data_IF_696932194353
#
_entry.id   IF_696932194353
#
_cell.length_a   1.000
_cell.length_b   1.000
_cell.length_c   1.000
_cell.angle_alpha   90.00
_cell.angle_beta   90.00
_cell.angle_gamma   90.00
#
_symmetry.space_group_name_H-M   'P 1'
#
loop_
_entity.id
_entity.type
_entity.pdbx_description
1 polymer ?
#
# COMPACT_ATOMS: atom_id res chain seq x y z
N UNK A 1 -42.17 -6.85 -15.84
CA UNK A 1 -41.13 -6.41 -16.37
C UNK A 1 -40.17 -6.75 -15.57
N UNK A 2 -38.88 -8.15 -16.33
CA UNK A 2 -37.75 -8.95 -15.80
C UNK A 2 -37.10 -7.44 -15.70
N UNK A 3 -35.72 -7.22 -14.32
CA UNK A 3 -35.39 -6.35 -14.55
C UNK A 3 -34.27 -7.48 -14.93
N UNK A 4 -33.66 -7.51 -16.03
CA UNK A 4 -32.61 -8.20 -16.66
C UNK A 4 -31.49 -7.32 -15.78
N UNK A 5 -30.81 -8.43 -14.76
CA UNK A 5 -29.60 -8.49 -14.04
C UNK A 5 -28.32 -7.76 -14.48
N UNK A 6 -28.05 -6.79 -15.11
CA UNK A 6 -27.13 -6.39 -15.97
C UNK A 6 -25.86 -7.23 -15.30
N UNK A 7 -25.62 -7.95 -15.80
CA UNK A 7 -24.08 -8.64 -15.84
C UNK A 7 -23.06 -7.70 -14.95
N UNK A 8 -22.48 -7.96 -13.79
CA UNK A 8 -21.50 -7.26 -13.23
C UNK A 8 -19.96 -7.21 -14.19
N UNK A 9 -19.31 -6.06 -14.44
CA UNK A 9 -18.26 -5.57 -15.39
C UNK A 9 -16.98 -6.56 -14.84
N UNK A 10 -16.08 -7.42 -15.79
CA UNK A 10 -15.08 -8.01 -16.01
C UNK A 10 -14.09 -6.94 -15.98
N UNK A 11 -13.26 -6.59 -15.13
CA UNK A 11 -11.97 -5.58 -15.43
C UNK A 11 -11.05 -6.60 -15.02
N UNK A 12 -10.10 -6.33 -16.19
CA UNK A 12 -8.46 -6.30 -15.98
C UNK A 12 -7.45 -5.22 -15.21
N UNK A 13 -7.07 -5.40 -14.33
CA UNK A 13 -6.28 -4.63 -13.76
C UNK A 13 -4.68 -4.62 -13.71
N UNK A 14 -3.77 -3.91 -14.42
CA UNK A 14 -2.52 -3.43 -14.69
C UNK A 14 -1.82 -2.50 -13.41
N UNK A 15 -0.60 -3.55 -12.74
CA UNK A 15 0.12 -2.77 -11.41
C UNK A 15 1.21 -3.31 -12.30
N UNK A 16 2.15 -1.84 -12.01
CA UNK A 16 3.46 -1.36 -12.59
C UNK A 16 4.57 -0.03 -12.13
N UNK A 17 3.91 0.37 -10.61
CA UNK A 17 4.25 1.30 -10.00
C UNK A 17 5.52 1.71 -9.59
N UNK A 18 5.97 0.17 -9.12
CA UNK A 18 7.57 -0.29 -8.24
C UNK A 18 8.25 -1.21 -8.58
N UNK A 19 7.85 -2.43 -8.28
CA UNK A 19 8.62 -3.56 -8.43
C UNK A 19 8.19 -4.79 -8.73
N UNK A 20 6.72 -4.75 -8.18
CA UNK A 20 6.14 -5.42 -8.81
C UNK A 20 5.21 -5.49 -10.30
N UNK A 21 4.85 -6.20 -11.26
CA UNK A 21 4.17 -6.59 -12.14
C UNK A 21 2.84 -7.28 -11.67
N UNK A 22 1.92 -6.71 -11.60
CA UNK A 22 0.65 -7.37 -11.19
C UNK A 22 -0.61 -6.93 -12.29
N UNK A 23 -1.06 -7.93 -12.25
CA UNK A 23 -2.02 -8.48 -13.40
C UNK A 23 -3.07 -9.43 -12.31
N UNK A 24 -4.81 -8.31 -12.61
CA UNK A 24 -5.64 -8.56 -11.69
C UNK A 24 -6.92 -9.15 -12.37
N UNK A 25 -7.53 -9.95 -12.13
CA UNK A 25 -9.02 -9.79 -13.11
C UNK A 25 -10.29 -10.07 -12.00
N UNK A 26 -11.20 -8.95 -12.30
CA UNK A 26 -12.70 -8.76 -10.90
C UNK A 26 -13.67 -8.75 -11.74
N UNK A 27 -14.69 -9.66 -11.06
CA UNK A 27 -16.32 -9.18 -11.84
C UNK A 27 -16.61 -8.74 -10.41
N UNK A 28 -17.00 -7.32 -10.78
CA UNK A 28 -17.87 -6.54 -9.83
C UNK A 28 -16.77 -6.58 -8.36
N UNK A 29 -17.21 -7.32 -7.54
CA UNK A 29 -16.29 -7.58 -6.02
C UNK A 29 -15.66 -9.04 -5.71
N UNK A 30 -15.73 -10.15 -7.23
CA UNK A 30 -15.36 -10.95 -7.43
C UNK A 30 -14.10 -11.50 -7.72
N UNK A 31 -13.25 -11.33 -7.04
CA UNK A 31 -11.66 -11.91 -7.40
C UNK A 31 -11.30 -12.87 -8.23
N UNK A 32 -11.50 -12.97 -9.66
CA UNK A 32 -10.96 -14.72 -10.61
C UNK A 32 -8.84 -14.52 -10.42
N UNK A 33 -8.77 -13.73 -10.67
CA UNK A 33 -7.41 -14.37 -10.60
C UNK A 33 -5.94 -12.67 -10.13
N UNK A 34 -5.63 -13.32 -9.11
CA UNK A 34 -4.65 -11.94 -8.84
C UNK A 34 -3.09 -12.43 -9.32
N UNK A 35 -2.22 -12.35 -10.35
CA UNK A 35 -0.64 -12.61 -10.41
C UNK A 35 0.52 -11.12 -10.30
N UNK A 36 0.86 -11.67 -9.31
CA UNK A 36 2.28 -10.76 -9.08
C UNK A 36 3.67 -11.63 -9.83
N UNK A 37 4.39 -10.99 -10.15
CA UNK A 37 5.81 -11.07 -10.96
C UNK A 37 6.33 -10.24 -10.15
N UNK A 38 7.08 -10.55 -8.84
CA UNK A 38 8.23 -9.29 -8.08
C UNK A 38 9.35 -9.51 -8.93
N UNK A 39 10.38 -8.41 -9.29
CA UNK A 39 11.66 -7.95 -9.38
C UNK A 39 12.56 -7.93 -8.67
N UNK A 40 11.86 -7.99 -6.63
CA UNK A 40 12.87 -7.98 -5.85
C UNK A 40 14.34 -8.68 -5.99
N UNK A 41 13.91 -10.10 -5.66
CA UNK A 41 15.55 -10.44 -6.37
C UNK A 41 16.71 -9.58 -6.47
N UNK A 42 15.90 -9.01 -7.75
CA UNK A 42 17.05 -8.02 -8.82
C UNK A 42 17.91 -7.23 -8.35
N UNK A 43 17.28 -6.49 -7.31
CA UNK A 43 16.96 -5.35 -6.42
C UNK A 43 17.95 -5.27 -5.17
N UNK A 44 17.88 -7.02 -4.35
CA UNK A 44 18.14 -7.01 -2.99
C UNK A 44 20.07 -6.84 -2.90
N UNK A 45 20.56 -7.07 -4.11
CA UNK A 45 22.33 -6.31 -4.31
C UNK A 45 22.54 -5.19 -3.94
N UNK A 46 21.61 -4.59 -4.51
CA UNK A 46 21.45 -2.66 -4.54
C UNK A 46 21.16 -1.89 -3.38
N UNK A 47 20.37 -2.93 -2.06
CA UNK A 47 19.53 -2.46 -1.08
C UNK A 47 18.37 -1.32 -1.27
N UNK A 48 17.79 -1.48 -2.44
CA UNK A 48 16.76 -1.00 -2.54
C UNK A 48 16.33 -0.66 -4.21
N UNK A 49 15.29 -0.15 -4.87
CA UNK A 49 15.09 -0.33 -6.27
C UNK A 49 15.66 0.72 -6.93
N UNK A 50 16.28 0.03 -7.65
CA UNK A 50 16.34 0.48 -9.32
C UNK A 50 15.77 0.51 -9.77
N UNK A 51 15.24 1.54 -10.91
CA UNK A 51 13.92 1.98 -11.10
C UNK A 51 14.15 1.55 -12.94
N UNK A 52 15.76 1.38 -13.36
CA UNK A 52 16.00 1.11 -14.78
C UNK A 52 15.62 -0.91 -14.60
N UNK A 53 16.32 -1.28 -13.37
CA UNK A 53 15.73 -3.07 -13.75
C UNK A 53 14.51 -3.24 -13.37
N UNK A 54 13.87 -2.28 -12.53
CA UNK A 54 12.16 -2.49 -12.47
C UNK A 54 11.40 -2.05 -13.66
N UNK A 55 11.79 -1.48 -14.68
CA UNK A 55 11.03 -1.13 -15.64
C UNK A 55 11.55 -2.40 -16.94
N UNK A 56 12.75 -2.61 -17.19
CA UNK A 56 13.03 -4.18 -17.60
C UNK A 56 12.15 -5.41 -17.68
N UNK A 57 12.10 -5.41 -16.11
CA UNK A 57 11.67 -6.46 -15.51
C UNK A 57 9.82 -6.25 -15.82
N UNK A 58 9.45 -5.46 -15.63
CA UNK A 58 7.85 -5.37 -15.86
C UNK A 58 7.73 -5.50 -17.65
N UNK A 59 8.83 -5.62 -18.66
CA UNK A 59 8.39 -5.74 -19.87
C UNK A 59 8.34 -6.81 -20.19
N UNK A 60 9.41 -7.65 -19.36
CA UNK A 60 9.63 -9.35 -19.60
C UNK A 60 8.58 -9.85 -18.66
N UNK A 61 7.82 -9.80 -17.67
CA UNK A 61 7.02 -9.94 -16.89
C UNK A 61 5.45 -9.85 -17.72
N UNK A 62 5.22 -8.59 -17.95
CA UNK A 62 3.59 -8.56 -18.55
C UNK A 62 2.74 -9.26 -19.42
N UNK A 63 3.27 -9.87 -20.34
CA UNK A 63 3.12 -10.66 -21.34
C UNK A 63 2.71 -12.09 -20.26
N UNK A 64 3.73 -13.02 -19.69
CA UNK A 64 3.37 -14.10 -19.11
C UNK A 64 2.43 -13.91 -17.84
N UNK A 65 2.71 -12.91 -17.09
CA UNK A 65 1.03 -12.57 -16.05
C UNK A 65 -0.37 -12.44 -16.84
N UNK A 66 -0.07 -11.20 -17.82
CA UNK A 66 -1.29 -11.40 -18.53
C UNK A 66 -2.10 -12.69 -18.83
N UNK A 67 -0.98 -13.74 -19.49
CA UNK A 67 -1.39 -15.12 -19.74
C UNK A 67 -2.04 -16.10 -18.54
N UNK A 68 -0.86 -15.88 -17.68
CA UNK A 68 -1.06 -16.47 -16.13
C UNK A 68 -2.66 -16.33 -15.65
N UNK A 69 -2.82 -14.85 -15.55
CA UNK A 69 -4.18 -14.27 -14.91
C UNK A 69 -5.02 -15.08 -15.65
N UNK A 70 -5.25 -14.74 -16.84
CA UNK A 70 -6.26 -15.27 -18.59
C UNK A 70 -6.63 -16.80 -17.64
N UNK A 71 -5.57 -17.43 -18.18
CA UNK A 71 -5.52 -19.05 -17.15
C UNK A 71 -6.13 -19.69 -16.14
N UNK A 72 -6.04 -18.52 -15.16
CA UNK A 72 -6.39 -18.64 -13.47
C UNK A 72 -7.69 -18.60 -13.20
N UNK A 73 -8.41 -17.00 -14.21
CA UNK A 73 -9.24 -16.87 -13.83
C UNK A 73 -10.48 -17.79 -15.27
N UNK A 74 -9.92 -18.56 -16.26
CA UNK A 74 -10.50 -19.46 -17.37
C UNK A 74 -11.62 -18.18 -18.26
N UNK A 75 -10.61 -16.99 -18.06
CA UNK A 75 -11.60 -16.07 -19.35
C UNK A 75 -10.42 -15.79 -20.36
N UNK A 76 -10.66 -15.06 -21.58
CA UNK A 76 -10.17 -14.64 -22.70
C UNK A 76 -10.26 -13.07 -22.51
N UNK A 77 -9.10 -12.55 -22.95
CA UNK A 77 -8.87 -10.94 -23.01
C UNK A 77 -9.80 -10.07 -23.66
N UNK A 78 -10.66 -11.42 -24.77
CA UNK A 78 -11.72 -10.36 -25.58
C UNK A 78 -13.01 -10.22 -24.33
N UNK A 79 -12.83 -10.97 -23.25
CA UNK A 79 -14.18 -11.38 -22.59
C UNK A 79 -14.37 -9.88 -21.30
N UNK A 80 -13.29 -9.29 -20.99
CA UNK A 80 -12.78 -7.80 -20.45
C UNK A 80 -14.03 -7.06 -20.56
N UNK A 81 -14.62 -6.27 -19.98
CA UNK A 81 -15.12 -5.01 -20.11
C UNK A 81 -14.61 -4.04 -19.69
N UNK A 82 -13.83 -3.86 -19.43
CA UNK A 82 -12.92 -2.57 -19.12
C UNK A 82 -11.40 -2.95 -18.87
N UNK A 83 -10.44 -1.97 -19.36
CA UNK A 83 -8.89 -2.08 -18.59
C UNK A 83 -8.75 -1.13 -17.61
N UNK A 84 -8.60 -1.30 -16.26
CA UNK A 84 -8.15 -0.40 -15.47
C UNK A 84 -5.97 -0.71 -15.21
N UNK A 85 -5.48 0.60 -14.87
CA UNK A 85 -4.23 0.70 -15.09
C UNK A 85 -3.73 1.72 -13.82
N UNK A 86 -2.72 1.32 -13.16
CA UNK A 86 -2.12 2.60 -11.89
C UNK A 86 -1.32 3.66 -12.93
N UNK A 87 -1.48 4.57 -12.84
CA UNK A 87 -0.69 5.79 -13.58
C UNK A 87 0.06 6.51 -12.79
N UNK A 88 -0.25 6.50 -11.69
CA UNK A 88 0.42 6.89 -10.17
C UNK A 88 -0.02 7.13 -9.46
N UNK A 89 0.58 7.81 -8.10
CA UNK A 89 2.05 7.98 -8.24
C UNK A 89 3.00 6.29 -8.31
N UNK A 90 4.08 7.05 -8.75
CA UNK A 90 5.09 5.42 -8.84
C UNK A 90 6.39 5.94 -9.44
N UNK A 91 7.12 5.06 -9.47
CA UNK A 91 8.32 5.35 -10.83
C UNK A 91 8.05 5.00 -12.09
N UNK A 92 8.23 6.54 -12.60
CA UNK A 92 8.19 6.97 -13.82
C UNK A 92 8.19 5.99 -14.86
N UNK A 93 9.80 5.26 -15.33
CA UNK A 93 9.65 4.27 -16.34
C UNK A 93 9.09 3.09 -15.74
N UNK A 94 8.75 2.43 -15.01
CA UNK A 94 8.00 1.61 -14.06
C UNK A 94 6.44 1.64 -14.57
N UNK A 95 5.56 2.96 -14.25
CA UNK A 95 4.32 3.32 -14.79
C UNK A 95 3.96 3.22 -16.44
N UNK A 96 5.00 3.74 -17.00
CA UNK A 96 5.14 3.85 -18.36
C UNK A 96 4.65 2.37 -19.14
N UNK A 97 5.65 1.54 -18.76
CA UNK A 97 5.36 0.26 -19.06
C UNK A 97 3.98 -0.51 -19.05
N UNK A 98 3.48 -0.43 -17.79
CA UNK A 98 1.99 -0.64 -17.56
C UNK A 98 1.35 0.53 -18.02
N UNK A 99 1.19 1.46 -18.17
CA UNK A 99 0.06 2.45 -19.04
C UNK A 99 0.54 2.32 -20.49
N UNK A 100 1.35 1.84 -20.90
CA UNK A 100 1.51 1.58 -22.60
C UNK A 100 1.12 0.10 -22.70
N UNK A 101 0.91 -0.79 -22.11
CA UNK A 101 0.27 -2.06 -22.31
C UNK A 101 -0.94 -2.21 -21.96
N UNK A 102 -2.00 -1.30 -21.04
CA UNK A 102 -2.85 -1.16 -20.80
C UNK A 102 -3.45 -0.24 -22.04
N UNK A 103 -2.89 0.38 -22.35
CA UNK A 103 -3.37 1.67 -23.77
C UNK A 103 -3.21 0.59 -24.97
N UNK A 104 -2.54 -0.05 -25.56
CA UNK A 104 -2.14 -1.25 -26.48
C UNK A 104 -3.21 -2.09 -26.39
N UNK A 105 -4.03 -2.70 -25.39
CA UNK A 105 -4.68 -3.77 -24.84
C UNK A 105 -5.94 -2.79 -25.27
N UNK A 106 -6.26 -1.89 -24.88
CA UNK A 106 -7.15 -0.85 -24.82
C UNK A 106 -8.04 -0.53 -26.47
N UNK A 107 -6.91 -0.43 -27.15
CA UNK A 107 -6.80 -0.22 -28.33
C UNK A 107 -7.05 -1.31 -29.06
N UNK A 108 -6.68 -2.52 -28.63
CA UNK A 108 -6.60 -3.60 -29.79
C UNK A 108 -7.63 -4.56 -29.42
N UNK A 109 -8.60 -4.37 -28.73
CA UNK A 109 -9.82 -5.11 -27.76
C UNK A 109 -11.39 -4.19 -27.88
N UNK A 110 -10.80 -2.54 -28.25
CA UNK A 110 -11.68 -2.26 -28.20
C UNK A 110 -12.64 -1.90 -26.87
N UNK A 111 -11.76 -1.62 -25.88
CA UNK A 111 -12.18 -1.65 -24.52
C UNK A 111 -12.00 -0.32 -23.63
N UNK A 112 -12.79 0.45 -22.88
CA UNK A 112 -12.84 1.57 -22.14
C UNK A 112 -11.31 1.59 -21.30
N UNK A 113 -10.35 2.51 -20.61
CA UNK A 113 -9.25 2.59 -20.43
C UNK A 113 -9.73 3.04 -19.07
N UNK A 114 -9.09 2.94 -17.74
CA UNK A 114 -9.09 3.59 -16.59
C UNK A 114 -7.78 3.99 -16.22
N UNK A 115 -7.07 4.89 -16.13
CA UNK A 115 -6.32 5.37 -15.71
C UNK A 115 -6.42 5.80 -14.09
N UNK A 116 -6.38 4.50 -13.20
CA UNK A 116 -6.34 5.11 -11.25
C UNK A 116 -5.16 5.06 -10.90
N UNK A 117 -5.51 5.90 -9.78
CA UNK A 117 -4.01 6.24 -8.57
C UNK A 117 -4.20 5.68 -7.51
N UNK A 118 -3.02 4.99 -7.61
CA UNK A 118 -2.02 3.45 -6.86
C UNK A 118 -2.36 3.86 -5.36
N UNK A 119 -2.96 4.59 -5.04
CA UNK A 119 -3.14 4.78 -3.09
C UNK A 119 -4.65 4.45 -3.17
N UNK A 120 -4.90 4.84 -3.95
CA UNK A 120 -6.85 5.35 -4.29
C UNK A 120 -6.89 3.49 -4.04
N UNK A 121 -6.13 2.89 -5.13
CA UNK A 121 -6.43 1.44 -5.35
C UNK A 121 -6.04 0.12 -4.37
N UNK A 122 -5.04 0.64 -3.74
CA UNK A 122 -4.84 0.35 -2.57
C UNK A 122 -5.81 0.39 -1.14
N UNK A 123 -6.74 1.08 -1.10
CA UNK A 123 -7.83 2.10 -0.19
C UNK A 123 -9.35 0.73 -0.98
N UNK A 124 -9.13 0.77 -2.41
CA UNK A 124 -10.47 0.12 -2.88
C UNK A 124 -10.14 -1.98 -2.64
N UNK A 125 -9.03 -2.22 -2.61
CA UNK A 125 -8.46 -3.35 -2.80
C UNK A 125 -9.34 -4.29 -1.11
N UNK A 126 -10.22 -3.75 -0.23
CA UNK A 126 -10.61 -3.75 0.65
C UNK A 126 -12.19 -4.57 0.02
N UNK A 127 -12.79 -4.02 -0.69
CA UNK A 127 -13.85 -4.44 -1.07
C UNK A 127 -14.02 -5.75 -1.81
N UNK A 128 -13.15 -6.69 -2.27
CA UNK A 128 -13.37 -8.16 -2.57
C UNK A 128 -13.41 -8.78 -1.05
N UNK A 129 -12.69 -8.45 0.07
CA UNK A 129 -13.15 -9.39 1.18
C UNK A 129 -14.35 -9.03 2.19
N UNK A 130 -14.56 -7.66 1.91
CA UNK A 130 -15.18 -7.02 2.40
C UNK A 130 -16.68 -6.34 2.51
N UNK A 131 -16.75 -6.26 1.10
CA UNK A 131 -17.37 -5.65 0.88
C UNK A 131 -17.68 -4.24 -0.17
N UNK A 132 -18.50 -3.24 -0.01
CA UNK A 132 -18.67 -1.88 -0.67
C UNK A 132 -17.83 -1.03 1.09
N UNK A 133 -17.07 -0.57 0.27
CA UNK A 133 -16.70 0.15 1.42
C UNK A 133 -17.53 1.64 2.32
N UNK A 134 -17.52 2.00 3.67
CA UNK A 134 -18.35 2.48 4.14
C UNK A 134 -18.18 3.89 3.79
N UNK A 135 -18.89 4.45 3.61
CA UNK A 135 -18.87 6.32 3.27
C UNK A 135 -18.78 7.26 4.29
N UNK A 136 -17.82 7.47 5.04
CA UNK A 136 -16.42 7.90 4.70
C UNK A 136 -15.76 6.53 5.59
N UNK A 137 -14.69 6.24 4.88
CA UNK A 137 -13.25 5.40 5.57
C UNK A 137 -12.58 6.41 5.50
N UNK A 138 -11.62 5.77 6.98
CA UNK A 138 -10.32 6.61 7.19
C UNK A 138 -9.34 5.07 6.40
N UNK A 139 -8.52 5.79 5.59
CA UNK A 139 -7.35 4.56 4.70
C UNK A 139 -6.16 5.20 5.47
N UNK A 140 -5.68 3.85 6.16
CA UNK A 140 -4.12 3.98 6.76
C UNK A 140 -3.64 3.09 5.84
N UNK A 141 -2.29 3.76 5.21
CA UNK A 141 -1.49 2.92 3.98
C UNK A 141 -0.19 2.74 4.38
N UNK A 142 0.77 1.99 4.82
CA UNK A 142 1.70 1.68 5.71
C UNK A 142 2.42 0.16 4.61
N UNK A 143 3.68 1.01 3.90
CA UNK A 143 4.07 0.21 3.51
C UNK A 143 6.05 0.85 3.12
N UNK A 144 6.54 -0.29 2.37
CA UNK A 144 8.10 0.28 1.86
C UNK A 144 7.63 1.38 1.79
N UNK A 145 7.33 1.70 0.85
CA UNK A 145 7.49 3.35 0.19
C UNK A 145 6.49 4.28 0.60
N UNK A 146 5.31 4.01 1.42
CA UNK A 146 4.47 4.71 1.50
C UNK A 146 3.91 4.76 3.03
N UNK A 147 3.65 6.06 3.60
CA UNK A 147 2.54 5.83 5.21
C UNK A 147 1.86 7.02 5.26
N UNK A 148 0.96 6.51 5.04
CA UNK A 148 -0.01 7.49 4.47
C UNK A 148 -1.24 7.57 5.36
N UNK A 149 -1.96 8.76 5.80
CA UNK A 149 -3.81 8.90 5.92
C UNK A 149 -4.28 9.37 5.49
N UNK A 150 -5.41 8.79 4.68
CA UNK A 150 -6.18 9.10 3.93
C UNK A 150 -7.63 8.97 4.52
N UNK A 151 -8.28 10.40 3.60
CA UNK A 151 -9.82 10.51 4.68
C UNK A 151 -10.72 9.98 3.25
N UNK A 152 -11.31 9.28 3.22
CA UNK A 152 -12.34 8.59 1.93
C UNK A 152 -13.52 8.84 1.97
N UNK A 153 -13.93 10.37 1.68
CA UNK A 153 -15.78 10.05 1.73
C UNK A 153 -16.18 9.40 0.57
N UNK A 154 -16.11 9.53 -0.65
CA UNK A 154 -16.25 8.30 -1.64
C UNK A 154 -15.11 7.81 -2.27
N UNK A 155 -14.75 6.68 -2.78
CA UNK A 155 -13.83 5.94 -3.30
C UNK A 155 -13.11 6.41 -4.65
N UNK A 156 -14.50 6.47 -5.67
CA UNK A 156 -14.45 6.81 -7.06
C UNK A 156 -14.51 8.51 -7.20
N UNK A 157 -14.86 9.13 -6.14
CA UNK A 157 -14.94 10.83 -6.58
C UNK A 157 -13.84 11.45 -5.67
N UNK A 158 -13.51 11.07 -4.28
CA UNK A 158 -13.26 12.09 -3.07
C UNK A 158 -12.27 11.24 -1.98
N UNK A 159 -10.89 11.37 -2.95
CA UNK A 159 -10.04 10.90 -0.97
C UNK A 159 -8.77 12.20 -1.11
N UNK A 160 -8.70 12.02 0.01
CA UNK A 160 -7.86 13.73 0.39
C UNK A 160 -6.85 12.99 1.40
N UNK A 161 -5.44 13.28 1.24
CA UNK A 161 -4.51 13.27 1.96
C UNK A 161 -4.50 14.03 3.03
N UNK A 162 -4.39 13.50 4.23
CA UNK A 162 -4.27 13.94 5.68
C UNK A 162 -3.18 14.32 6.30
N UNK A 163 -2.69 13.38 5.87
CA UNK A 163 -0.68 13.16 6.46
C UNK A 163 -0.44 12.04 5.60
N UNK A 164 1.12 12.34 5.46
CA UNK A 164 2.18 11.47 5.12
C UNK A 164 3.57 11.09 5.51
N UNK A 165 4.38 10.79 5.50
CA UNK A 165 5.84 10.48 6.05
C UNK A 165 6.33 12.20 5.59
N UNK A 166 7.23 12.49 5.89
CA UNK A 166 8.08 13.83 5.38
C UNK A 166 9.41 13.23 5.19
N UNK A 167 9.96 12.28 5.60
CA UNK A 167 11.32 11.64 5.24
C UNK A 167 11.06 10.17 5.25
N UNK A 168 11.94 9.34 5.65
CA UNK A 168 11.60 7.62 5.34
C UNK A 168 9.97 7.23 5.65
N UNK A 169 10.26 6.14 4.92
CA UNK A 169 8.33 5.33 4.86
C UNK A 169 8.69 4.64 6.16
N UNK A 170 7.83 4.32 6.84
CA UNK A 170 7.41 2.99 7.71
C UNK A 170 8.09 1.65 7.61
N UNK A 171 8.03 0.81 6.40
CA UNK A 171 8.93 0.16 5.96
C UNK A 171 9.95 0.09 5.84
N UNK A 172 10.24 1.18 5.24
CA UNK A 172 12.19 1.52 4.82
C UNK A 172 12.67 1.86 6.46
N UNK A 173 12.34 2.44 7.23
CA UNK A 173 13.12 2.30 8.64
C UNK A 173 12.66 1.04 9.29
N UNK A 174 12.11 0.09 9.26
CA UNK A 174 12.20 -1.33 9.13
C UNK A 174 13.42 -2.13 8.73
N UNK A 175 13.50 -2.06 7.54
CA UNK A 175 14.84 -2.30 6.89
C UNK A 175 16.09 -1.71 7.10
N UNK A 176 15.82 -0.63 7.18
CA UNK A 176 17.22 -0.17 7.61
C UNK A 176 17.61 -0.07 9.00
N UNK A 177 16.74 -0.06 10.29
CA UNK A 177 17.12 -0.52 11.26
C UNK A 177 16.95 -2.66 11.38
N UNK A 178 16.51 -2.70 11.05
CA UNK A 178 17.17 -4.85 10.41
C UNK A 178 18.61 -4.70 9.95
N UNK A 179 18.98 -3.85 9.24
CA UNK A 179 20.30 -4.07 8.81
C UNK A 179 21.48 -3.46 9.99
N UNK A 180 20.93 -2.17 10.72
CA UNK A 180 21.84 -2.29 11.75
C UNK A 180 21.71 -3.13 12.99
N UNK A 181 20.76 -3.94 13.07
CA UNK A 181 21.05 -5.09 13.60
C UNK A 181 21.57 -6.41 13.65
N UNK A 182 22.01 -6.62 12.48
CA UNK A 182 22.47 -7.54 11.63
C UNK A 182 21.53 -8.57 11.20
N UNK A 183 20.39 -8.19 11.10
CA UNK A 183 18.79 -8.92 10.71
C UNK A 183 18.45 -9.03 9.61
N UNK A 184 18.21 -10.05 8.68
CA UNK A 184 17.90 -10.54 7.20
C UNK A 184 16.85 -9.30 6.86
N UNK A 185 17.13 -9.12 5.82
CA UNK A 185 15.78 -8.66 4.53
C UNK A 185 15.04 -9.51 3.96
N UNK A 186 13.33 -9.08 4.17
CA UNK A 186 12.84 -8.16 4.49
C UNK A 186 12.89 -7.85 5.96
N UNK A 187 13.06 -6.48 6.61
CA UNK A 187 13.33 -6.09 7.48
C UNK A 187 12.29 -5.89 8.61
N UNK A 188 11.07 -5.99 7.95
CA UNK A 188 9.47 -6.05 8.46
C UNK A 188 9.21 -7.15 9.77
N UNK A 189 9.34 -7.79 8.90
CA UNK A 189 9.07 -9.41 9.47
C UNK A 189 10.42 -9.94 10.36
N UNK A 190 11.29 -9.41 9.95
CA UNK A 190 12.81 -9.95 10.55
C UNK A 190 12.59 -9.34 12.31
N UNK A 191 12.41 -7.75 12.18
CA UNK A 191 11.87 -7.19 13.43
C UNK A 191 10.93 -7.64 14.43
N UNK A 192 9.53 -7.92 12.87
CA UNK A 192 8.39 -8.58 14.41
C UNK A 192 8.78 -9.66 14.79
N UNK A 193 9.33 -10.63 14.48
CA UNK A 193 10.18 -11.70 15.11
C UNK A 193 11.03 -11.90 16.08
N UNK A 194 11.69 -11.09 15.88
CA UNK A 194 13.04 -10.29 16.65
C UNK A 194 12.71 -9.92 17.95
N UNK A 195 11.56 -9.22 18.14
CA UNK A 195 10.76 -8.33 18.77
C UNK A 195 9.59 -9.27 19.93
N UNK A 196 9.42 -10.56 19.40
CA UNK A 196 8.75 -11.59 20.35
C UNK A 196 9.48 -11.96 21.51
N UNK A 197 10.51 -11.86 21.80
CA UNK A 197 11.61 -12.08 22.93
C UNK A 197 11.64 -10.81 23.56
N UNK A 198 11.67 -9.55 23.12
CA UNK A 198 12.34 -8.56 23.81
C UNK A 198 11.08 -7.58 25.17
N UNK A 199 11.37 -6.91 25.48
CA UNK A 199 10.87 -5.61 26.35
C UNK A 199 10.61 -4.40 25.15
N UNK A 200 9.51 -4.20 25.28
CA UNK A 200 9.20 -2.83 24.06
C UNK A 200 9.00 -1.31 24.99
N UNK A 201 9.35 -1.73 26.36
CA UNK A 201 10.07 -0.94 27.22
C UNK A 201 11.21 -0.48 27.74
N UNK A 202 12.10 -1.50 26.78
CA UNK A 202 13.63 -1.39 27.71
C UNK A 202 14.74 -0.23 27.36
N UNK A 203 14.39 0.33 25.86
CA UNK A 203 14.94 1.59 25.52
C UNK A 203 13.87 2.54 24.92
N UNK A 204 13.59 3.57 25.44
CA UNK A 204 13.00 4.86 25.58
C UNK A 204 13.38 5.59 24.28
N UNK A 205 13.08 5.34 22.62
CA UNK A 205 13.14 5.41 21.92
C UNK A 205 11.66 6.84 21.79
N UNK A 206 12.28 7.54 20.98
CA UNK A 206 12.02 8.89 20.26
C UNK A 206 10.51 8.86 19.38
N UNK A 207 9.12 9.20 20.19
CA UNK A 207 8.19 9.13 19.20
C UNK A 207 7.69 10.63 17.95
N UNK A 208 8.20 9.99 16.83
CA UNK A 208 8.24 11.27 15.66
C UNK A 208 6.97 12.17 15.58
N UNK A 209 7.21 13.36 15.31
CA UNK A 209 6.12 14.24 14.91
C UNK A 209 4.89 14.05 16.37
N UNK A 210 5.14 14.22 17.67
CA UNK A 210 4.12 13.34 18.81
C UNK A 210 4.10 14.84 19.52
N UNK A 211 4.77 15.47 19.83
CA UNK A 211 4.87 16.46 20.74
C UNK A 211 4.02 17.46 20.48
N UNK A 212 3.28 18.40 21.44
CA UNK A 212 2.34 18.84 21.56
C UNK A 212 2.37 20.39 20.24
N UNK A 213 3.65 21.09 20.17
CA UNK A 213 4.25 21.45 19.05
C UNK A 213 4.00 21.43 17.89
N UNK A 214 4.46 19.78 17.51
CA UNK A 214 4.61 18.99 16.10
C UNK A 214 3.00 18.52 15.62
N UNK A 215 2.10 18.52 16.70
CA UNK A 215 0.44 18.42 16.26
C UNK A 215 0.14 19.66 15.97
N UNK A 216 0.96 20.78 16.20
CA UNK A 216 -0.01 21.85 15.79
C UNK A 216 0.39 21.84 14.08
N UNK A 217 1.68 21.22 13.64
CA UNK A 217 1.63 21.59 12.28
C UNK A 217 1.31 20.52 11.51
N UNK A 218 2.05 19.53 12.23
CA UNK A 218 2.50 18.07 11.38
C UNK A 218 1.13 16.86 12.35
N UNK A 219 0.06 17.26 12.38
CA UNK A 219 -1.13 16.27 13.14
C UNK A 219 -1.25 15.13 12.43
N UNK A 220 -0.79 15.11 11.41
CA UNK A 220 -1.48 13.64 10.69
C UNK A 220 0.33 12.97 10.19
N UNK A 221 1.36 13.53 10.21
CA UNK A 221 2.46 13.59 9.26
C UNK A 221 3.17 12.38 10.29
N UNK A 222 3.92 12.06 9.41
CA UNK A 222 4.54 10.96 10.05
C UNK A 222 6.14 11.21 9.77
N UNK A 223 7.16 10.86 10.62
CA UNK A 223 8.40 11.07 10.69
C UNK A 223 9.38 9.81 11.23
N UNK A 224 10.06 8.73 10.97
CA UNK A 224 11.03 7.83 11.11
C UNK A 224 12.40 8.17 11.00
N UNK A 225 13.14 8.60 10.33
CA UNK A 225 14.24 8.96 10.08
C UNK A 225 15.33 9.50 11.58
N UNK A 226 14.38 9.74 12.65
CA UNK A 226 14.85 10.43 13.92
C UNK A 226 14.92 9.59 14.43
N UNK A 227 13.67 8.80 14.46
CA UNK A 227 13.84 6.79 15.22
C UNK A 227 15.34 6.34 14.66
N UNK A 228 14.83 6.18 13.68
CA UNK A 228 16.07 5.29 13.40
C UNK A 228 17.33 5.79 13.30
N UNK A 229 17.59 7.21 13.25
CA UNK A 229 18.99 7.75 13.96
C UNK A 229 19.50 7.53 15.19
N UNK A 230 18.33 7.70 16.07
CA UNK A 230 18.60 6.92 17.48
C UNK A 230 18.63 5.89 17.98
N UNK A 231 17.99 4.89 17.09
CA UNK A 231 18.64 3.69 17.05
C UNK A 231 20.10 3.23 16.48
N UNK A 232 20.40 3.81 15.93
CA UNK A 232 21.79 3.79 14.98
C UNK A 232 22.57 4.27 16.33
N UNK A 233 22.66 5.32 16.72
CA UNK A 233 23.53 5.85 18.12
C UNK A 233 23.40 5.00 19.12
N UNK A 234 22.19 4.36 19.60
CA UNK A 234 21.87 3.92 20.67
C UNK A 234 23.29 2.52 20.55
N UNK A 235 22.79 2.00 19.57
CA UNK A 235 23.78 0.49 18.80
C UNK A 235 25.49 0.73 18.90
N UNK A 236 25.33 1.76 18.12
CA UNK A 236 27.03 2.22 18.22
C UNK A 236 27.74 2.61 19.13
N UNK A 237 26.56 2.68 20.52
CA UNK A 237 27.53 3.91 21.39
C UNK A 237 27.45 2.45 22.20
N UNK A 238 26.73 1.05 22.58
CA UNK A 238 27.13 -0.39 23.04
C UNK A 238 28.14 -1.05 22.28
N UNK A 239 28.10 -1.16 20.77
CA UNK A 239 29.32 -1.68 20.20
C UNK A 239 31.07 -0.73 20.93
N UNK A 240 30.72 0.28 20.80
CA UNK A 240 32.16 0.95 21.40
C UNK A 240 32.16 0.71 22.34
N UNK A 241 31.37 0.63 23.37
CA UNK A 241 31.95 0.36 25.23
C UNK A 241 32.25 -1.25 25.12
N UNK A 242 32.46 -1.69 23.84
CA UNK A 242 31.98 -3.41 24.14
C UNK A 242 31.14 -4.45 24.80
N UNK A 243 29.68 -3.66 24.98
CA UNK A 243 29.06 -4.11 25.27
C UNK A 243 27.87 -4.81 24.26
N UNK A 244 27.39 -6.31 24.61
CA UNK A 244 26.36 -6.86 24.23
C UNK A 244 25.54 -6.29 23.51
N UNK A 245 24.84 -5.76 22.50
CA UNK A 245 23.27 -5.58 21.88
C UNK A 245 22.67 -6.37 22.23
N UNK A 246 21.53 -5.76 23.40
CA UNK A 246 20.43 -6.95 23.13
C UNK A 246 19.21 -6.91 22.05
N UNK A 247 19.50 -7.92 20.88
CA UNK A 247 18.80 -7.76 19.32
C UNK A 247 17.40 -7.42 19.89
N UNK A 248 16.50 -8.50 20.79
CA UNK A 248 15.25 -8.34 21.01
C UNK A 248 14.80 -7.40 21.09
N UNK A 249 15.37 -6.81 22.28
CA UNK A 249 14.58 -5.55 23.34
C UNK A 249 15.34 -4.40 22.35
N UNK A 250 15.92 -4.30 21.46
CA UNK A 250 15.98 -2.81 20.83
C UNK A 250 14.83 -2.96 19.37
N UNK A 251 14.89 -4.35 18.87
CA UNK A 251 13.70 -4.36 18.18
C UNK A 251 12.43 -4.09 18.58
N UNK A 252 12.08 -4.65 19.98
CA UNK A 252 10.31 -4.46 19.91
C UNK A 252 10.56 -3.26 20.67
N UNK A 253 11.28 -2.23 21.29
CA UNK A 253 11.31 -0.74 21.58
C UNK A 253 11.16 -0.18 20.23
N UNK A 254 12.01 -0.49 18.99
CA UNK A 254 12.14 0.50 18.15
C UNK A 254 10.20 -0.05 17.10
N UNK A 255 10.30 -1.94 17.28
CA UNK A 255 8.71 -1.50 16.89
C UNK A 255 7.32 -0.74 17.82
N UNK A 256 7.40 -0.81 18.88
CA UNK A 256 6.48 -0.08 19.81
C UNK A 256 6.88 1.23 19.89
N UNK A 257 7.63 1.99 19.12
CA UNK A 257 8.06 3.95 18.67
C UNK A 257 7.30 4.13 17.32
N UNK A 258 7.28 3.05 16.38
CA UNK A 258 6.56 3.21 15.01
C UNK A 258 5.37 2.79 15.48
N UNK A 259 4.78 1.62 16.26
CA UNK A 259 3.35 1.51 16.25
C UNK A 259 2.59 2.30 17.22
N UNK A 260 3.02 3.10 18.35
CA UNK A 260 2.50 3.95 18.74
C UNK A 260 2.06 5.37 17.96
N UNK A 261 2.55 5.71 17.41
CA UNK A 261 2.97 7.07 16.35
C UNK A 261 1.41 6.52 15.55
N UNK A 262 2.15 5.61 14.50
CA UNK A 262 0.95 5.60 13.60
C UNK A 262 -0.48 4.46 13.96
N UNK A 263 -0.56 4.30 15.47
CA UNK A 263 -2.13 4.27 15.61
C UNK A 263 -2.65 4.85 16.50
N UNK A 264 -1.71 5.93 17.03
CA UNK A 264 -2.33 7.24 18.03
C UNK A 264 -2.99 8.36 16.79
N UNK A 265 -1.97 8.33 15.50
CA UNK A 265 -2.30 9.43 14.30
C UNK A 265 -3.62 9.10 13.59
N UNK A 266 -3.85 7.86 13.55
CA UNK A 266 -4.92 6.97 12.62
C UNK A 266 -6.19 6.87 13.72
N UNK A 267 -5.60 6.66 14.72
CA UNK A 267 -7.57 6.83 15.82
C UNK A 267 -7.76 8.46 16.04
N UNK A 268 -6.82 9.17 16.24
CA UNK A 268 -6.96 11.08 16.21
C UNK A 268 -7.54 11.61 14.87
N UNK A 269 -7.52 11.07 13.59
CA UNK A 269 -8.10 11.53 12.58
C UNK A 269 -9.21 11.05 12.76
N UNK A 270 -9.37 9.57 12.64
CA UNK A 270 -10.90 9.07 12.58
C UNK A 270 -11.69 9.69 13.72
N UNK A 271 -11.73 10.24 15.35
CA UNK A 271 -12.06 10.92 16.26
C UNK A 271 -12.64 12.10 15.26
N UNK A 272 -11.43 13.08 14.84
CA UNK A 272 -11.13 14.48 14.33
C UNK A 272 -11.98 14.54 13.06
N UNK A 273 -12.34 13.98 12.36
CA UNK A 273 -13.16 13.27 11.00
C UNK A 273 -14.80 12.64 11.38
N UNK A 274 -14.40 12.13 12.48
CA UNK A 274 -16.30 11.33 13.25
C UNK A 274 -16.14 10.51 11.96
N UNK A 275 -14.91 9.86 12.09
CA UNK A 275 -15.32 8.84 10.92
C UNK A 275 -14.81 7.30 11.79
N UNK A 276 -15.71 6.90 11.69
CA UNK A 276 -16.06 5.31 12.51
C UNK A 276 -15.28 4.14 11.77
N UNK A 277 -14.71 4.01 10.67
CA UNK A 277 -13.92 3.01 9.82
C UNK A 277 -12.94 3.23 9.54
N UNK A 278 -12.17 2.49 9.55
CA UNK A 278 -10.70 2.30 9.88
C UNK A 278 -9.98 1.38 8.97
N UNK A 279 -9.78 1.30 7.19
CA UNK A 279 -9.05 0.24 6.31
C UNK A 279 -7.51 0.55 6.54
N UNK A 280 -6.89 -0.50 6.89
CA UNK A 280 -5.44 -0.77 6.74
C UNK A 280 -4.58 -1.73 5.66
N UNK A 281 -3.97 -0.74 5.20
CA UNK A 281 -3.13 -1.19 4.03
C UNK A 281 -1.47 -1.43 3.73
N UNK A 282 -1.24 -1.66 2.66
CA UNK A 282 0.75 -1.93 2.51
C UNK A 282 1.20 -3.30 3.61
N UNK A 283 2.11 -3.73 3.44
CA UNK A 283 2.77 -4.59 3.60
C UNK A 283 2.85 -5.06 5.36
N UNK A 284 3.58 -2.79 5.69
CA UNK A 284 3.23 -3.29 7.32
C UNK A 284 2.19 -3.29 7.74
N UNK A 285 0.90 -3.74 7.59
CA UNK A 285 -0.19 -3.86 8.12
C UNK A 285 -0.25 -5.49 8.61
N UNK A 286 0.77 -6.54 7.91
CA UNK A 286 1.07 -7.57 8.23
C UNK A 286 1.80 -7.91 9.67
N UNK A 287 2.42 -6.38 10.63
CA UNK A 287 2.88 -6.46 11.43
C UNK A 287 2.06 -7.11 12.71
N UNK A 288 2.59 -7.78 13.85
CA UNK A 288 1.99 -8.54 14.42
C UNK A 288 1.46 -7.23 15.74
N UNK A 289 2.26 -6.50 16.21
CA UNK A 289 2.06 -5.35 17.17
C UNK A 289 1.60 -4.09 16.57
N UNK A 290 1.75 -4.28 15.04
CA UNK A 290 0.60 -3.03 14.56
C UNK A 290 -0.62 -3.27 14.72
N UNK A 291 -1.01 -4.47 14.60
CA UNK A 291 -2.20 -5.18 14.46
C UNK A 291 -3.20 -5.07 15.99
N UNK A 292 -2.11 -5.58 16.75
CA UNK A 292 -2.85 -5.62 18.41
C UNK A 292 -2.90 -4.42 19.12
N UNK A 293 -2.10 -3.41 18.69
CA UNK A 293 -2.64 -1.88 19.38
C UNK A 293 -3.59 -1.17 17.96
N UNK A 294 -3.54 -1.52 17.36
CA UNK A 294 -4.63 -1.41 16.10
C UNK A 294 -6.20 -1.76 17.20
N UNK A 295 -6.55 -2.52 17.21
CA UNK A 295 -7.52 -3.35 17.49
C UNK A 295 -7.78 -3.13 18.73
N UNK A 296 -6.73 -2.71 19.51
CA UNK A 296 -6.73 -2.56 20.91
C UNK A 296 -7.63 -0.91 20.93
N UNK A 297 -7.35 0.13 20.07
CA UNK A 297 -7.50 1.48 20.44
C UNK A 297 -8.62 1.79 19.33
N UNK A 298 -8.87 1.02 18.51
CA UNK A 298 -10.64 1.00 17.75
C UNK A 298 -11.28 0.91 18.22
N UNK A 299 -11.23 -0.81 19.10
CA UNK A 299 -12.38 -1.08 20.12
C UNK A 299 -12.44 0.11 21.10
N UNK A 300 -11.71 0.45 21.49
CA UNK A 300 -11.45 1.39 22.65
C UNK A 300 -12.29 3.06 22.53
N UNK A 301 -12.02 3.15 21.57
CA UNK A 301 -12.76 4.40 19.94
C UNK A 301 -13.66 4.27 19.38
N UNK A 302 -14.68 2.82 19.71
CA UNK A 302 -15.94 2.68 18.59
C UNK A 302 -15.66 2.62 16.87
N UNK A 303 -14.16 2.39 16.43
CA UNK A 303 -13.80 2.35 15.22
C UNK A 303 -13.42 0.94 15.05
N UNK A 304 -14.68 0.96 14.05
CA UNK A 304 -14.34 -0.82 12.66
C UNK A 304 -13.38 -0.45 12.43
N UNK A 305 -12.49 -1.98 12.30
CA UNK A 305 -11.01 -2.06 11.89
C UNK A 305 -11.54 -2.89 10.23
N UNK A 306 -11.07 -2.74 9.13
CA UNK A 306 -10.72 -3.67 8.24
C UNK A 306 -9.57 -3.74 7.37
N UNK A 307 -9.18 -5.01 7.71
CA UNK A 307 -7.53 -5.38 7.25
C UNK A 307 -8.00 -6.60 5.78
N UNK A 308 -7.54 -6.37 5.02
CA UNK A 308 -7.81 -7.05 3.96
C UNK A 308 -6.53 -8.10 4.16
N UNK A 309 -6.54 -9.43 3.67
CA UNK A 309 -5.49 -10.87 3.82
C UNK A 309 -4.29 -10.41 3.00
N UNK A 310 -2.82 -10.54 3.52
CA UNK A 310 -1.93 -10.26 3.27
C UNK A 310 -1.35 -9.99 1.58
N UNK A 311 -1.87 -11.05 1.14
CA UNK A 311 -1.61 -11.39 -0.88
C UNK A 311 -2.41 -9.88 -1.01
N UNK A 312 -3.25 -9.22 -0.33
CA UNK A 312 -3.59 -8.02 -1.20
C UNK A 312 -3.42 -6.95 -0.30
N UNK A 313 -2.30 -6.58 0.39
CA UNK A 313 -2.18 -5.63 1.03
C UNK A 313 -1.05 -5.01 0.29
N UNK A 314 -0.40 -6.20 -0.26
CA UNK A 314 1.28 -5.54 -1.34
C UNK A 314 0.65 -5.00 -2.78
N UNK A 315 1.75 -4.53 -3.66
CA UNK A 315 1.35 -4.07 -4.33
C UNK A 315 1.01 -5.16 -5.43
N UNK A 316 -0.65 -4.97 -6.56
CA UNK A 316 -0.76 -6.17 -6.51
C UNK A 316 -1.59 -5.53 -8.25
N UNK A 317 -2.10 -6.58 -9.15
CA UNK A 317 -3.21 -6.09 -10.19
C UNK A 317 -4.96 -6.01 -9.26
N UNK A 318 -5.16 -6.98 -8.45
CA UNK A 318 -6.83 -6.99 -8.22
C UNK A 318 -6.97 -5.93 -7.62
N UNK A 319 -5.94 -5.28 -7.02
CA UNK A 319 -6.18 -3.78 -6.26
C UNK A 319 -6.77 -2.22 -7.37
N UNK A 320 -5.56 -2.99 -8.67
CA UNK A 320 -6.27 -1.57 -9.43
C UNK A 320 -7.68 -2.38 -10.50
N UNK A 321 -7.87 -3.57 -10.65
CA UNK A 321 -9.15 -4.06 -11.14
C UNK A 321 -10.10 -3.52 -10.27
N UNK A 322 -9.99 -3.32 -9.18
CA UNK A 322 -10.96 -3.73 -8.14
C UNK A 322 -11.39 -1.93 -8.05
N UNK A 323 -10.87 -0.98 -8.40
CA UNK A 323 -10.98 0.48 -8.35
C UNK A 323 -12.11 0.67 -9.17
N UNK A 324 -11.27 -0.07 -10.64
CA UNK A 324 -11.32 0.13 -12.27
C UNK A 324 -12.98 -0.39 -12.15
N UNK A 325 -13.06 -1.86 -11.34
CA UNK A 325 -14.76 -2.36 -11.53
C UNK A 325 -15.97 -1.29 -10.72
N UNK A 326 -15.51 -0.32 -9.81
CA UNK A 326 -16.40 0.35 -9.09
C UNK A 326 -16.20 1.01 -9.92
N UNK A 327 -15.51 1.66 -10.47
CA UNK A 327 -15.60 3.01 -11.11
C UNK A 327 -16.78 2.88 -12.63
N UNK A 328 -16.32 1.71 -13.07
CA UNK A 328 -17.06 1.41 -14.41
C UNK A 328 -18.50 0.98 -13.67
N UNK A 329 -18.81 0.20 -12.50
CA UNK A 329 -20.54 0.17 -11.63
C UNK A 329 -20.89 1.50 -11.29
N UNK A 330 -19.92 2.28 -11.16
CA UNK A 330 -20.71 3.91 -10.82
C UNK A 330 -20.99 4.62 -12.04
N UNK A 331 -20.62 4.39 -13.09
CA UNK A 331 -20.79 4.76 -13.93
C UNK A 331 -20.06 6.22 -14.51
N UNK A 332 -18.10 6.53 -13.94
CA UNK A 332 -17.37 7.18 -14.32
C UNK A 332 -17.25 6.79 -15.57
N UNK A 333 -16.48 7.94 -16.30
CA UNK A 333 -15.97 8.38 -17.66
C UNK A 333 -14.93 7.57 -17.94
N UNK A 334 -14.54 7.10 -18.62
CA UNK A 334 -13.31 6.34 -19.32
C UNK A 334 -11.82 7.72 -19.36
N UNK A 335 -10.66 7.50 -18.84
CA UNK A 335 -9.70 8.48 -19.01
C UNK A 335 -9.29 8.09 -20.52
N UNK A 336 -8.88 9.50 -21.10
CA UNK A 336 -8.74 9.26 -22.54
C UNK A 336 -7.33 8.46 -22.78
N UNK A 337 -7.00 8.01 -23.64
CA UNK A 337 -5.92 7.55 -24.41
C UNK A 337 -4.53 8.35 -24.47
N UNK A 338 -5.03 9.85 -24.13
CA UNK A 338 -3.27 10.57 -23.68
C UNK A 338 -3.07 10.58 -21.96
N UNK A 339 -4.00 10.04 -21.32
CA UNK A 339 -3.55 9.84 -19.91
C UNK A 339 -2.29 10.08 -20.13
N UNK A 340 -1.56 10.52 -19.14
CA UNK A 340 0.43 9.98 -18.95
C UNK A 340 0.28 9.02 -17.58
N UNK A 341 2.12 8.71 -17.50
CA UNK A 341 2.11 8.59 -16.44
C UNK A 341 2.73 9.33 -15.75
N UNK A 342 2.26 9.86 -14.29
CA UNK A 342 2.78 10.76 -13.45
C UNK A 342 2.82 10.07 -12.67
N UNK A 343 4.52 10.40 -12.44
CA UNK A 343 5.24 9.64 -10.87
C UNK A 343 4.74 10.41 -9.48
N UNK A 344 4.12 11.59 -9.77
CA UNK A 344 4.12 12.55 -8.75
C UNK A 344 1.84 12.91 -8.35
N UNK A 345 1.24 12.00 -9.07
CA UNK A 345 0.32 12.00 -8.96
C UNK A 345 -0.10 12.17 -7.73
N UNK A 346 -1.13 13.46 -7.15
CA UNK A 346 -1.53 13.35 -5.97
C UNK A 346 -2.58 12.65 -5.86
N UNK A 347 -2.79 11.85 -4.59
CA UNK A 347 -4.11 11.10 -4.14
C UNK A 347 -4.95 11.69 -4.58
N UNK A 348 -5.44 13.52 -4.24
CA UNK A 348 -6.70 13.95 -4.41
C UNK A 348 -7.39 13.67 -5.83
N UNK A 349 -6.40 13.04 -6.32
CA UNK A 349 -6.50 12.60 -7.98
C UNK A 349 -7.03 11.34 -8.15
N UNK A 350 -8.01 10.55 -8.33
CA UNK A 350 -8.59 9.13 -8.14
C UNK A 350 -8.65 9.03 -9.25
N UNK A 351 -8.65 9.48 -10.13
CA UNK A 351 -8.00 8.89 -11.98
C UNK A 351 -7.21 10.20 -12.47
N UNK A 352 -6.83 9.67 -14.17
CA UNK A 352 -5.92 10.11 -14.74
C UNK A 352 -6.62 11.07 -15.55
#
# INVERSE_FOLDING_TARGET
>A
MSLTATREPLVLGIESSCDETGIGLVRGTTLLANEVASSMDLHARFGGVVPEIASRAHLEAMIPSLRRACDTAGVKLTDVDAIAVTVGPGLAGALMVGVAAAKALSIALDKPLYGVNHLAAHVAVDMLEHGPLPEPTMGLLVSGGHTNLLYVPDIATDVRSLGNTIDDACGEAFDKVARVLGLPYPGGPAIDEAAKDGDPKAIPFPRGLSTKKDLEKHRYDFSFSGLKTSVTRWVATKQTAGEEVPVADVAASFQEAVVDVITKKAVMACRDYKCDNLMVGGGVSANSRLRTVLEQRCTSAGISIRVPKLSLCTDNGAMVATLGAHLVAKGIAPSSLAVPADSSMPIGQVMG
#
